data_IF_711764055192
#
_entry.id   IF_711764055192
#
_cell.length_a   1.000
_cell.length_b   1.000
_cell.length_c   1.000
_cell.angle_alpha   90.00
_cell.angle_beta   90.00
_cell.angle_gamma   90.00
#
_symmetry.space_group_name_H-M   'P 1'
#
loop_
_entity.id
_entity.type
_entity.pdbx_description
1 polymer ?
#
# COMPACT_ATOMS: atom_id res chain seq x y z
N UNK A 1 20.15 -12.13 -17.03
CA UNK A 1 19.16 -12.81 -15.92
C UNK A 1 19.15 -11.61 -14.90
N UNK A 2 17.88 -11.77 -15.16
CA UNK A 2 16.77 -10.41 -14.31
C UNK A 2 15.96 -11.59 -13.71
N UNK A 3 15.85 -10.78 -12.33
CA UNK A 3 15.47 -12.00 -11.09
C UNK A 3 13.61 -12.08 -11.42
N UNK A 4 13.36 -12.76 -10.66
CA UNK A 4 11.92 -13.68 -11.16
C UNK A 4 11.33 -12.11 -9.60
N UNK A 5 10.89 -11.43 -10.33
CA UNK A 5 10.31 -9.96 -9.52
C UNK A 5 8.84 -11.12 -9.10
N UNK A 6 8.32 -11.41 -7.92
CA UNK A 6 7.49 -11.49 -7.04
C UNK A 6 6.40 -10.17 -7.62
N UNK A 7 5.35 -10.26 -8.42
CA UNK A 7 4.94 -9.03 -8.92
C UNK A 7 4.15 -7.87 -7.58
N UNK A 8 5.25 -7.25 -7.64
CA UNK A 8 5.09 -6.02 -6.28
C UNK A 8 3.42 -5.74 -6.46
N UNK A 9 2.86 -5.31 -6.94
CA UNK A 9 1.29 -4.87 -7.46
C UNK A 9 0.78 -5.83 -6.93
N UNK A 10 0.68 -7.16 -7.06
CA UNK A 10 0.22 -8.14 -6.42
C UNK A 10 0.13 -7.25 -4.73
N UNK A 11 -1.43 -7.32 -3.82
CA UNK A 11 -1.64 -6.89 -2.49
C UNK A 11 -0.78 -7.76 -1.23
N UNK A 12 -0.04 -7.47 -0.98
CA UNK A 12 0.51 -7.98 0.54
C UNK A 12 0.68 -7.19 1.36
N UNK A 13 1.23 -7.38 2.87
CA UNK A 13 1.84 -6.58 3.51
C UNK A 13 2.99 -6.26 3.21
N UNK A 14 4.24 -7.03 2.57
CA UNK A 14 5.24 -7.01 2.45
C UNK A 14 5.62 -6.17 1.14
N UNK A 15 4.59 -6.72 0.24
CA UNK A 15 4.56 -5.22 -0.72
C UNK A 15 4.12 -4.34 -0.89
N UNK A 16 3.25 -3.71 0.44
CA UNK A 16 2.80 -2.76 0.94
C UNK A 16 4.00 -1.78 1.47
N UNK A 17 4.74 -1.89 1.94
CA UNK A 17 5.69 -1.84 2.94
C UNK A 17 6.91 -1.41 1.90
N UNK A 18 7.25 -2.77 0.65
CA UNK A 18 8.00 -2.84 0.38
C UNK A 18 8.20 -1.20 -1.03
N UNK A 19 6.63 -0.93 -1.07
CA UNK A 19 6.19 0.03 -2.19
C UNK A 19 6.24 1.47 -1.69
N UNK A 20 6.01 1.17 0.04
CA UNK A 20 6.00 2.65 0.64
C UNK A 20 7.37 3.20 0.89
N UNK A 21 7.95 2.32 1.26
CA UNK A 21 9.54 2.65 1.44
C UNK A 21 10.33 3.90 0.50
N UNK A 22 10.09 3.46 -1.17
CA UNK A 22 10.77 4.83 -2.32
C UNK A 22 9.41 4.93 -2.62
N UNK A 23 7.84 5.07 -2.20
CA UNK A 23 6.82 5.78 -2.88
C UNK A 23 7.09 7.62 -2.76
N UNK A 24 6.25 8.31 -3.79
CA UNK A 24 6.26 9.45 -3.39
C UNK A 24 5.43 9.66 -2.32
N UNK A 25 5.98 10.77 -1.69
CA UNK A 25 4.98 11.60 -0.57
C UNK A 25 4.41 12.63 -1.00
N UNK A 26 2.82 12.70 -1.21
CA UNK A 26 2.14 13.93 -1.04
C UNK A 26 1.02 13.80 -0.05
N UNK A 27 0.88 15.14 0.36
CA UNK A 27 0.05 15.61 1.98
C UNK A 27 0.03 14.80 2.71
N UNK A 28 1.25 14.25 3.11
CA UNK A 28 1.39 13.14 4.57
C UNK A 28 1.26 11.94 4.30
N UNK A 29 0.33 11.60 2.97
CA UNK A 29 0.04 9.95 2.29
C UNK A 29 1.48 9.77 1.34
N UNK A 30 2.17 8.09 1.74
CA UNK A 30 2.66 7.40 0.41
C UNK A 30 1.18 7.21 -0.55
N UNK A 31 2.18 7.26 -1.84
CA UNK A 31 1.52 6.74 -2.93
C UNK A 31 1.90 5.47 -3.26
N UNK A 32 1.14 4.03 -3.37
CA UNK A 32 1.29 3.16 -3.43
C UNK A 32 0.06 2.75 -4.65
N UNK A 33 0.55 1.11 -5.37
CA UNK A 33 -0.21 0.99 -6.88
C UNK A 33 -0.34 -0.77 -6.51
N UNK A 34 -1.41 -1.00 -6.58
CA UNK A 34 -1.92 -2.23 -6.61
C UNK A 34 -3.06 -3.10 -7.21
N UNK A 35 -2.73 -4.36 -8.12
CA UNK A 35 -3.99 -4.78 -9.01
C UNK A 35 -5.02 -4.53 -8.49
N UNK A 36 -6.38 -4.42 -8.83
CA UNK A 36 -8.01 -4.13 -8.55
C UNK A 36 -8.18 -5.78 -9.13
N UNK A 37 -9.33 -6.41 -8.93
CA UNK A 37 -10.41 -6.28 -9.48
C UNK A 37 -11.17 -6.00 -9.96
N UNK A 38 -12.56 -6.79 -10.52
CA UNK A 38 -13.94 -5.91 -11.68
C UNK A 38 -14.57 -5.20 -10.51
N UNK A 39 -14.33 -5.13 -9.46
CA UNK A 39 -15.32 -4.36 -8.23
C UNK A 39 -14.53 -3.44 -7.48
N UNK A 40 -12.87 -2.98 -8.34
CA UNK A 40 -11.67 -1.81 -7.37
C UNK A 40 -11.20 -2.88 -6.50
N UNK A 41 -11.45 -4.09 -5.90
CA UNK A 41 -11.12 -4.12 -4.46
C UNK A 41 -9.35 -4.62 -5.13
N UNK A 42 -8.45 -4.78 -3.81
CA UNK A 42 -7.29 -5.27 -4.19
C UNK A 42 -7.16 -6.87 -4.33
N UNK A 43 -6.68 -7.23 -5.66
CA UNK A 43 -6.85 -8.15 -6.10
C UNK A 43 -5.50 -9.21 -5.57
N UNK A 44 -5.82 -10.46 -5.90
CA UNK A 44 -5.10 -11.47 -5.11
C UNK A 44 -3.52 -12.25 -5.94
N UNK A 45 -4.14 -12.04 -6.90
CA UNK A 45 -3.19 -12.55 -8.45
C UNK A 45 -3.34 -11.01 -9.24
N UNK A 46 -2.19 -11.17 -10.43
CA UNK A 46 -2.49 -9.82 -11.46
C UNK A 46 -3.40 -10.15 -11.88
N UNK A 47 -3.52 -8.16 -12.46
CA UNK A 47 -4.58 -8.32 -13.08
C UNK A 47 -4.45 -6.95 -13.95
N UNK A 48 -5.39 -7.15 -15.35
CA UNK A 48 -5.36 -6.04 -15.90
C UNK A 48 -5.41 -4.23 -15.38
N UNK A 49 -5.76 -4.68 -14.37
CA UNK A 49 -6.27 -3.11 -13.93
C UNK A 49 -5.75 -2.59 -12.67
N UNK A 50 -4.77 -1.66 -12.49
CA UNK A 50 -3.99 -0.95 -11.51
C UNK A 50 -4.47 0.32 -10.61
N UNK A 51 -5.12 0.38 -9.90
CA UNK A 51 -5.36 1.69 -9.22
C UNK A 51 -4.37 2.02 -7.57
N UNK A 52 -4.60 3.23 -7.76
CA UNK A 52 -3.62 3.94 -6.55
C UNK A 52 -4.06 4.21 -5.40
N UNK A 53 -3.47 3.96 -4.28
CA UNK A 53 -4.13 3.61 -3.08
C UNK A 53 -3.05 4.82 -2.29
N UNK A 54 -3.45 5.02 -0.60
CA UNK A 54 -3.44 6.26 -0.09
C UNK A 54 -2.73 5.61 1.35
N UNK A 55 -1.49 5.27 1.99
CA UNK A 55 -0.76 4.80 2.85
C UNK A 55 -1.06 5.98 4.05
N UNK A 56 -1.10 6.24 4.78
CA UNK A 56 -1.05 7.31 5.73
C UNK A 56 0.40 6.42 6.82
N UNK A 57 1.21 7.08 6.87
CA UNK A 57 2.06 6.25 7.66
C UNK A 57 1.96 6.86 9.14
N UNK A 58 0.99 7.39 9.58
CA UNK A 58 0.61 7.60 10.95
C UNK A 58 -0.48 6.36 10.99
N UNK A 59 -0.39 5.78 11.56
CA UNK A 59 -1.38 4.96 12.41
C UNK A 59 -2.03 3.51 11.08
N UNK A 60 -1.33 3.07 10.04
CA UNK A 60 -1.05 2.84 9.02
C UNK A 60 -2.62 1.87 8.49
N UNK A 61 -3.35 3.32 8.13
CA UNK A 61 -4.27 3.05 7.14
C UNK A 61 -4.01 3.46 5.90
N UNK A 62 -3.98 2.35 4.97
CA UNK A 62 -4.51 2.11 3.78
C UNK A 62 -6.19 2.68 2.94
N UNK A 63 -5.69 3.90 1.97
CA UNK A 63 -6.88 4.36 1.67
C UNK A 63 -7.09 4.55 0.27
N UNK A 64 -8.52 3.67 -0.61
CA UNK A 64 -8.65 4.38 -2.11
C UNK A 64 -8.77 5.76 -2.39
N UNK A 65 -8.81 6.06 -3.76
CA UNK A 65 -8.50 7.08 -4.44
C UNK A 65 -10.05 8.29 -3.85
N UNK A 66 -10.99 7.62 -3.72
CA UNK A 66 -12.23 8.05 -2.67
C UNK A 66 -11.86 8.46 -1.19
N UNK A 67 -10.85 7.80 -0.66
CA UNK A 67 -10.42 8.29 0.38
C UNK A 67 -11.32 7.16 1.53
N UNK A 68 -12.02 6.47 1.35
CA UNK A 68 -12.61 5.38 2.08
C UNK A 68 -11.15 4.57 2.36
N UNK A 69 -11.48 3.69 3.79
CA UNK A 69 -10.12 2.77 4.24
C UNK A 69 -10.31 1.33 3.69
N UNK A 70 -9.38 1.01 2.97
CA UNK A 70 -9.53 -0.62 2.39
C UNK A 70 -8.85 -1.29 3.09
N UNK A 71 -7.64 -0.82 4.30
CA UNK A 71 -6.91 -1.95 5.12
C UNK A 71 -6.48 -0.70 6.72
N UNK A 72 -6.69 -1.62 7.06
CA UNK A 72 -5.89 -1.04 9.04
C UNK A 72 -5.55 -1.99 8.98
N UNK A 73 -4.36 -1.45 9.46
CA UNK A 73 -3.10 -2.43 10.40
C UNK A 73 -2.40 -1.48 10.74
N UNK A 74 -2.23 -1.43 12.73
CA UNK A 74 -0.80 -0.99 13.49
C UNK A 74 0.54 -1.29 12.83
N UNK A 75 0.75 -2.42 12.00
CA UNK A 75 1.66 -3.05 11.59
C UNK A 75 2.70 -2.58 10.27
N UNK A 76 1.57 -1.47 9.40
CA UNK A 76 2.21 -0.40 8.67
C UNK A 76 1.92 0.96 9.18
N UNK A 77 1.92 1.05 10.46
CA UNK A 77 2.39 2.37 11.29
C UNK A 77 3.82 2.88 11.37
N UNK A 78 4.09 3.50 10.45
CA UNK A 78 5.34 3.52 10.22
C UNK A 78 5.91 4.18 11.48
N UNK A 79 5.67 4.79 12.49
CA UNK A 79 6.19 5.79 13.53
C UNK A 79 5.46 5.14 14.47
N UNK A 80 5.69 4.14 15.03
CA UNK A 80 5.32 3.26 16.14
C UNK A 80 6.39 2.72 16.54
N UNK A 81 6.33 3.32 18.16
CA UNK A 81 7.78 3.28 18.79
C UNK A 81 7.88 4.67 19.24
N UNK A 82 7.67 5.37 18.72
CA UNK A 82 8.75 6.79 18.03
C UNK A 82 7.96 7.43 19.75
N UNK A 83 7.04 7.29 20.37
CA UNK A 83 6.60 8.15 21.17
C UNK A 83 6.97 7.37 22.91
N UNK A 84 7.77 6.40 22.79
CA UNK A 84 8.11 5.71 24.04
C UNK A 84 9.90 6.48 24.48
N UNK A 85 10.07 7.62 25.08
CA UNK A 85 10.57 8.64 25.47
C UNK A 85 10.39 8.34 27.01
#
# INVERSE_FOLDING_TARGET
MAAEHSDLLVYSPEHLLAQAATAEERLGYRMVRFYVDAQGRLAKEPTDDVATFYLSPSGGTLRDEELNIVVYSAKFDLYKGFGRT
#
